data_IF_409075691127
#
_entry.id   IF_409075691127
#
_cell.length_a   1.000
_cell.length_b   1.000
_cell.length_c   1.000
_cell.angle_alpha   90.00
_cell.angle_beta   90.00
_cell.angle_gamma   90.00
#
_symmetry.space_group_name_H-M   'P 1'
#
loop_
_entity.id
_entity.type
_entity.pdbx_description
1 polymer ?
#
# COMPACT_ATOMS: atom_id res chain seq x y z
N UNK A 1 2.99 -7.15 -11.42
CA UNK A 1 2.85 -6.15 -10.78
C UNK A 1 3.64 -4.84 -10.68
N UNK A 2 3.76 -3.85 -10.59
CA UNK A 2 4.25 -2.92 -10.00
C UNK A 2 4.54 -2.31 -8.61
N UNK A 3 5.22 -2.34 -7.93
CA UNK A 3 5.53 -1.62 -6.45
C UNK A 3 6.26 -0.61 -5.87
N UNK A 4 4.84 1.11 -6.34
CA UNK A 4 5.87 1.62 -6.43
C UNK A 4 5.89 2.48 -5.24
N UNK A 5 6.56 3.80 -5.05
CA UNK A 5 7.28 4.64 -3.20
C UNK A 5 5.67 5.15 -3.56
N UNK A 6 5.58 4.95 -1.53
CA UNK A 6 4.40 6.21 -1.29
C UNK A 6 4.52 7.20 -1.51
N UNK A 7 5.75 7.87 -2.13
CA UNK A 7 6.16 9.50 -2.08
C UNK A 7 5.07 9.78 -3.52
N UNK A 8 5.09 8.91 -4.45
CA UNK A 8 4.09 9.12 -5.73
C UNK A 8 2.88 8.79 -6.00
N UNK A 9 2.42 9.27 -4.46
CA UNK A 9 0.57 8.64 -4.20
C UNK A 9 0.07 9.76 -4.21
N UNK A 10 -1.25 9.96 -4.94
CA UNK A 10 -1.96 10.74 -4.97
C UNK A 10 -2.92 11.66 -3.81
N UNK A 11 -2.89 10.75 -2.62
CA UNK A 11 -2.82 11.36 -1.28
C UNK A 11 -1.85 11.67 -0.36
N UNK A 12 -1.43 13.09 -0.53
CA UNK A 12 -0.46 13.26 0.00
C UNK A 12 -0.14 12.88 1.93
N UNK A 13 -1.12 12.35 2.29
CA UNK A 13 -1.32 11.86 3.85
C UNK A 13 -1.25 10.28 3.52
N UNK A 14 -1.05 9.70 2.44
CA UNK A 14 -1.15 7.99 2.36
C UNK A 14 0.25 7.20 2.65
N UNK A 15 -0.07 6.21 3.74
CA UNK A 15 1.03 5.30 3.94
C UNK A 15 1.42 6.43 5.38
N UNK A 16 0.95 6.77 6.00
CA UNK A 16 1.37 7.55 7.34
C UNK A 16 2.48 8.15 7.22
N UNK A 17 2.93 8.95 6.06
CA UNK A 17 3.99 9.53 5.99
C UNK A 17 4.28 10.80 7.46
N UNK A 18 3.32 11.47 7.43
CA UNK A 18 3.17 12.41 8.38
C UNK A 18 2.92 11.71 10.16
N UNK A 19 2.81 10.39 9.62
CA UNK A 19 2.59 10.00 11.33
C UNK A 19 3.53 10.66 12.74
N UNK A 20 2.64 10.97 13.33
CA UNK A 20 3.68 11.36 15.16
C UNK A 20 3.87 10.33 15.81
N UNK A 21 5.43 10.59 16.06
CA UNK A 21 6.08 9.63 16.96
C UNK A 21 5.93 9.92 18.62
N UNK A 22 5.20 9.01 19.37
CA UNK A 22 4.72 8.96 20.84
C UNK A 22 6.17 9.38 21.57
N UNK A 23 6.48 10.65 22.41
CA UNK A 23 7.20 10.36 23.27
C UNK A 23 7.64 9.04 24.56
N UNK A 24 8.52 9.12 25.01
CA UNK A 24 8.87 8.03 25.41
C UNK A 24 8.70 8.36 26.86
N UNK A 25 8.23 7.20 27.78
CA UNK A 25 8.47 7.60 29.38
C UNK A 25 9.83 6.78 29.91
N UNK A 26 9.57 7.49 31.28
CA UNK A 26 11.30 6.88 31.95
C UNK A 26 10.83 5.11 31.46
N UNK A 27 10.13 4.43 32.13
CA UNK A 27 9.90 3.44 32.15
C UNK A 27 9.74 2.86 31.11
N UNK A 28 9.57 3.18 29.80
CA UNK A 28 9.63 2.37 28.34
C UNK A 28 11.20 2.19 27.86
N UNK A 29 11.64 3.79 28.38
CA UNK A 29 13.39 3.73 28.13
C UNK A 29 13.43 2.65 29.20
N UNK A 30 13.54 2.24 29.98
CA UNK A 30 13.96 1.84 31.01
C UNK A 30 14.00 0.06 30.28
N UNK A 31 13.01 -0.20 29.48
CA UNK A 31 12.72 -1.76 28.99
C UNK A 31 13.47 -1.66 27.79
N UNK A 32 13.25 -0.37 26.70
CA UNK A 32 14.48 -0.33 26.05
C UNK A 32 15.72 -0.71 25.81
N UNK A 33 16.25 -0.29 26.94
CA UNK A 33 17.62 -0.16 27.82
C UNK A 33 17.74 -1.89 27.59
N UNK A 34 17.30 -2.59 28.04
CA UNK A 34 17.24 -4.26 28.28
C UNK A 34 17.66 -4.87 27.21
N UNK A 35 17.43 -4.74 25.88
CA UNK A 35 16.55 -4.93 24.64
C UNK A 35 17.82 -4.27 23.52
N UNK A 36 18.28 -3.08 23.61
CA UNK A 36 19.43 -2.71 22.77
C UNK A 36 20.66 -3.41 23.10
N UNK A 37 21.44 -3.84 22.27
CA UNK A 37 22.79 -4.51 22.46
C UNK A 37 23.56 -2.42 22.54
N UNK A 38 23.60 -2.53 24.00
CA UNK A 38 24.54 -1.24 24.54
C UNK A 38 26.11 -1.55 23.97
N UNK A 39 26.85 -0.54 24.19
CA UNK A 39 28.39 -0.83 23.49
C UNK A 39 28.99 -1.01 24.98
N UNK A 40 29.93 -1.65 24.81
CA UNK A 40 30.85 -2.42 26.06
C UNK A 40 31.57 -2.10 26.81
N UNK A 41 30.89 -1.55 28.23
CA UNK A 41 32.48 -0.55 29.02
C UNK A 41 31.48 0.06 29.84
N UNK A 42 30.16 0.70 29.49
CA UNK A 42 29.58 1.42 30.11
C UNK A 42 28.57 0.86 30.90
N UNK A 43 28.28 1.22 32.59
CA UNK A 43 26.92 1.05 33.38
C UNK A 43 25.94 2.29 32.65
N UNK A 44 24.82 2.18 31.77
CA UNK A 44 24.65 3.29 31.15
C UNK A 44 23.63 4.29 32.25
N UNK A 45 23.81 4.94 32.37
CA UNK A 45 22.74 6.35 33.29
C UNK A 45 21.26 6.37 32.16
N UNK A 46 20.12 6.43 32.72
CA UNK A 46 19.02 6.54 31.74
C UNK A 46 19.56 8.40 31.08
N UNK A 47 20.42 9.18 31.81
CA UNK A 47 20.57 10.32 30.72
C UNK A 47 21.51 9.73 29.84
N UNK A 48 22.60 9.00 29.75
CA UNK A 48 23.28 8.15 28.75
C UNK A 48 22.69 7.73 27.36
N UNK A 49 21.72 7.03 28.01
CA UNK A 49 20.93 6.31 27.10
C UNK A 49 19.84 7.37 26.26
N UNK A 50 19.36 8.35 27.28
CA UNK A 50 18.32 9.81 26.61
C UNK A 50 19.30 10.19 25.55
N UNK A 51 20.78 10.25 25.83
CA UNK A 51 21.72 11.01 25.21
C UNK A 51 22.05 10.42 23.30
N UNK A 52 22.26 8.93 23.41
CA UNK A 52 22.00 8.15 22.71
C UNK A 52 20.93 8.05 21.96
N UNK A 53 19.62 8.33 22.82
CA UNK A 53 18.35 8.28 21.74
C UNK A 53 18.10 9.40 21.32
N UNK A 54 18.94 10.93 21.80
CA UNK A 54 18.85 12.14 21.69
C UNK A 54 20.04 12.46 20.48
N UNK A 55 21.32 12.40 20.75
CA UNK A 55 22.25 11.87 20.05
C UNK A 55 21.62 11.60 18.29
N UNK A 56 20.81 10.05 18.38
CA UNK A 56 20.26 10.04 17.43
C UNK A 56 18.87 10.66 17.36
N UNK A 57 18.86 11.94 16.93
CA UNK A 57 17.69 12.80 17.47
C UNK A 57 16.25 12.23 17.28
N UNK A 58 15.67 12.67 18.08
CA UNK A 58 13.79 12.68 17.72
C UNK A 58 13.86 12.34 15.87
N UNK A 59 14.51 13.92 15.38
CA UNK A 59 14.55 13.85 14.02
C UNK A 59 15.07 12.69 12.95
N UNK A 60 16.71 11.78 13.71
CA UNK A 60 17.20 10.88 13.34
C UNK A 60 16.22 9.47 13.15
N UNK A 61 15.94 9.46 14.39
CA UNK A 61 14.48 8.52 14.32
C UNK A 61 13.14 8.52 13.48
N UNK A 62 12.41 9.53 13.66
CA UNK A 62 11.64 10.40 12.93
C UNK A 62 12.09 9.86 11.55
N UNK A 63 13.15 10.58 10.73
CA UNK A 63 13.93 10.50 9.34
C UNK A 63 13.68 9.03 9.43
N UNK A 64 14.70 8.01 10.10
CA UNK A 64 14.53 7.17 9.65
C UNK A 64 13.81 6.46 9.07
N UNK A 65 12.70 6.00 9.88
CA UNK A 65 11.32 6.03 10.00
C UNK A 65 10.38 6.26 8.73
N UNK A 66 10.72 7.39 8.54
CA UNK A 66 9.73 8.26 7.16
C UNK A 66 10.58 7.58 5.98
N UNK A 67 12.47 7.48 5.73
CA UNK A 67 12.79 6.95 5.42
C UNK A 67 12.49 5.64 4.78
N UNK A 68 12.28 4.44 5.76
CA UNK A 68 11.58 3.10 5.55
C UNK A 68 10.47 3.23 4.91
N UNK A 69 9.96 4.10 5.52
CA UNK A 69 8.09 4.42 4.90
C UNK A 69 8.36 4.55 3.53
N UNK A 70 9.32 5.57 3.01
CA UNK A 70 9.49 6.08 1.55
C UNK A 70 9.86 4.83 0.87
N UNK A 71 11.05 4.26 1.39
CA UNK A 71 11.33 3.08 0.69
C UNK A 71 10.94 1.85 0.23
N UNK A 72 9.93 1.55 0.74
CA UNK A 72 9.17 -0.23 0.91
C UNK A 72 8.30 0.44 -0.76
N UNK A 73 8.16 -0.50 -1.11
CA UNK A 73 7.23 -1.07 -2.51
C UNK A 73 5.65 -1.41 -2.15
N UNK A 74 4.48 -0.28 -2.32
CA UNK A 74 3.20 -1.07 -2.45
C UNK A 74 2.45 -1.00 -4.12
N UNK A 75 1.96 -1.96 -3.99
CA UNK A 75 1.05 -2.74 -4.62
C UNK A 75 -0.32 -2.78 -4.33
N UNK A 76 -1.16 -1.57 -5.07
CA UNK A 76 -2.82 -1.42 -4.91
C UNK A 76 -3.47 -2.29 -5.61
N UNK A 77 -4.59 -2.26 -4.77
CA UNK A 77 -5.78 -3.44 -5.63
C UNK A 77 -7.37 -2.75 -4.89
N UNK A 78 -8.25 -3.19 -5.56
CA UNK A 78 -9.48 -2.42 -5.39
C UNK A 78 -10.54 -3.81 -4.98
N UNK A 79 -11.67 -3.56 -4.08
CA UNK A 79 -12.91 -4.60 -4.32
C UNK A 79 -13.81 -4.20 -4.92
N UNK A 80 -13.34 -2.86 -6.02
CA UNK A 80 -14.57 -2.44 -6.58
C UNK A 80 -13.90 -2.31 -8.04
N UNK A 81 -14.35 -2.59 -9.03
CA UNK A 81 -14.48 -2.08 -10.76
C UNK A 81 -14.59 -1.13 -11.38
N UNK A 82 -15.90 -0.57 -10.60
CA UNK A 82 -17.05 0.27 -11.17
C UNK A 82 -17.11 1.91 -10.35
N UNK A 83 -16.49 2.31 -9.99
CA UNK A 83 -16.30 3.13 -9.55
C UNK A 83 -15.95 4.72 -10.31
N UNK A 84 -16.20 5.13 -10.83
CA UNK A 84 -15.91 6.64 -11.45
C UNK A 84 -14.89 7.92 -11.13
N UNK A 85 -14.80 7.67 -9.98
CA UNK A 85 -13.55 8.82 -9.31
C UNK A 85 -12.17 7.91 -9.58
N UNK A 86 -12.49 6.31 -9.38
CA UNK A 86 -11.11 5.52 -9.63
C UNK A 86 -10.77 5.29 -11.53
N UNK A 87 -11.66 4.93 -12.06
CA UNK A 87 -11.54 5.21 -13.28
C UNK A 87 -11.15 6.64 -13.73
N UNK A 88 -11.60 7.83 -13.01
CA UNK A 88 -10.69 9.05 -13.59
C UNK A 88 -9.41 9.03 -13.03
N UNK A 89 -8.78 8.57 -12.02
CA UNK A 89 -7.67 8.92 -11.28
C UNK A 89 -6.97 7.69 -12.11
N UNK A 90 -7.13 6.90 -11.90
CA UNK A 90 -6.30 5.16 -12.09
C UNK A 90 -5.91 4.60 -13.27
N UNK A 91 -7.30 5.43 -14.14
CA UNK A 91 -7.55 4.76 -15.72
C UNK A 91 -7.17 5.76 -16.82
N UNK A 92 -6.88 6.85 -16.71
CA UNK A 92 -6.51 7.86 -18.02
C UNK A 92 -8.18 8.33 -18.14
N UNK A 93 -8.70 8.94 -17.33
CA UNK A 93 -10.09 9.52 -17.29
C UNK A 93 -10.97 8.52 -17.75
N UNK A 94 -10.62 7.40 -17.65
CA UNK A 94 -11.75 5.92 -18.48
C UNK A 94 -10.90 5.33 -19.93
N UNK A 95 -9.76 5.94 -20.51
CA UNK A 95 -9.18 5.70 -21.50
C UNK A 95 -8.49 4.25 -21.16
N UNK A 96 -8.23 3.65 -19.78
CA UNK A 96 -7.38 2.75 -19.63
C UNK A 96 -7.94 1.15 -19.28
N UNK A 97 -7.58 0.38 -18.68
CA UNK A 97 -8.05 -0.82 -17.96
C UNK A 97 -7.69 -1.38 -16.53
N UNK A 98 -8.57 -2.37 -15.92
CA UNK A 98 -8.55 -2.76 -14.68
C UNK A 98 -8.48 -4.27 -14.82
N UNK A 99 -7.41 -4.68 -14.11
CA UNK A 99 -7.47 -6.21 -14.12
C UNK A 99 -7.75 -6.87 -12.46
N UNK A 100 -8.78 -7.85 -13.01
CA UNK A 100 -9.40 -8.71 -11.79
C UNK A 100 -8.31 -10.01 -11.74
N UNK A 101 -7.89 -10.01 -10.20
CA UNK A 101 -7.08 -11.17 -9.63
C UNK A 101 -8.01 -12.33 -8.90
N UNK A 102 -7.96 -13.73 -9.18
CA UNK A 102 -8.07 -14.58 -8.03
C UNK A 102 -7.04 -14.47 -6.89
N UNK A 103 -7.61 -14.19 -5.67
CA UNK A 103 -6.87 -14.18 -4.61
C UNK A 103 -6.80 -15.23 -3.73
N UNK A 104 -7.58 -16.76 -4.57
CA UNK A 104 -6.80 -17.76 -3.88
C UNK A 104 -5.50 -18.63 -4.27
N UNK A 105 -4.92 -17.79 -4.69
CA UNK A 105 -3.75 -18.20 -5.19
C UNK A 105 -2.33 -17.46 -4.05
N UNK A 106 -1.16 -18.14 -4.18
CA UNK A 106 -0.25 -17.92 -3.18
C UNK A 106 0.45 -16.64 -3.64
N UNK A 107 0.32 -15.82 -4.50
CA UNK A 107 0.66 -14.24 -4.87
C UNK A 107 -0.17 -13.04 -3.98
N UNK A 108 -1.42 -13.57 -4.12
CA UNK A 108 -2.40 -12.62 -3.14
C UNK A 108 -2.95 -12.93 -1.54
N UNK A 109 -1.90 -14.42 -1.05
CA UNK A 109 -2.08 -14.76 0.62
C UNK A 109 -1.81 -13.64 1.22
N UNK A 110 -0.87 -12.89 0.93
CA UNK A 110 0.28 -11.53 1.84
C UNK A 110 -0.73 -10.15 1.67
N UNK A 111 -2.10 -10.70 1.05
CA UNK A 111 -2.86 -8.86 1.05
C UNK A 111 -3.23 -8.56 2.24
N UNK A 112 -2.97 -7.39 2.60
CA UNK A 112 -3.82 -6.51 3.82
C UNK A 112 -4.76 -5.21 3.27
N UNK A 113 -5.61 -5.21 4.27
CA UNK A 113 -6.52 -4.53 3.57
C UNK A 113 -6.14 -3.16 4.36
N UNK A 114 -6.93 -2.48 3.38
CA UNK A 114 -6.76 -0.91 4.35
C UNK A 114 -7.38 -0.23 5.20
N UNK A 115 -7.07 -0.03 6.36
CA UNK A 115 -8.04 0.69 7.34
C UNK A 115 -8.04 2.38 7.09
N UNK A 116 -9.06 2.80 7.13
CA UNK A 116 -9.93 4.06 6.87
C UNK A 116 -10.01 4.92 8.28
N UNK A 117 -9.44 5.51 8.29
CA UNK A 117 -9.29 6.74 9.38
C UNK A 117 -9.56 8.16 9.53
N UNK A 118 -10.17 8.82 9.90
CA UNK A 118 -10.18 10.57 10.11
C UNK A 118 -8.62 11.38 10.67
N UNK A 119 -8.55 10.58 11.03
CA UNK A 119 -7.05 10.70 12.02
C UNK A 119 -5.63 9.71 11.68
N UNK A 120 -4.88 10.72 11.84
CA UNK A 120 -3.38 10.37 11.87
C UNK A 120 -3.12 9.01 12.31
N UNK A 121 -2.58 7.60 12.40
CA UNK A 121 -2.13 6.77 12.81
C UNK A 121 -0.73 7.42 13.57
N UNK A 122 -0.57 6.93 15.00
CA UNK A 122 0.47 7.01 16.33
C UNK A 122 1.57 6.06 16.09
N UNK A 123 2.33 6.22 15.90
CA UNK A 123 3.76 5.19 15.74
C UNK A 123 4.28 5.10 17.64
N UNK A 124 4.21 4.30 18.00
CA UNK A 124 4.65 3.66 19.09
C UNK A 124 5.91 3.12 19.49
N UNK A 125 7.06 4.25 19.65
CA UNK A 125 8.90 3.19 19.60
C UNK A 125 8.87 2.36 20.40
N UNK A 126 7.74 2.08 21.40
CA UNK A 126 8.01 0.94 22.43
C UNK A 126 7.90 -0.12 21.50
N UNK A 127 6.61 -0.27 21.31
CA UNK A 127 6.15 -1.28 20.32
C UNK A 127 7.40 -1.02 19.03
N UNK A 128 7.61 -0.44 18.31
CA UNK A 128 8.47 -0.55 16.49
C UNK A 128 9.70 -1.16 17.16
N UNK A 129 10.59 -0.67 18.65
CA UNK A 129 12.00 -1.34 18.44
C UNK A 129 12.11 -2.34 19.53
N UNK A 130 11.34 -2.71 20.69
CA UNK A 130 11.10 -3.67 21.14
C UNK A 130 10.33 -4.99 20.76
N UNK A 131 9.48 -5.13 20.14
CA UNK A 131 8.63 -5.99 20.26
C UNK A 131 8.18 -6.30 18.93
N UNK A 132 9.47 -6.46 17.83
CA UNK A 132 9.50 -6.84 16.95
C UNK A 132 8.47 -7.10 15.76
N UNK A 133 7.26 -5.91 16.19
CA UNK A 133 6.36 -5.82 15.64
C UNK A 133 6.18 -5.40 14.15
N UNK A 134 6.26 -6.79 13.64
CA UNK A 134 6.01 -6.20 12.03
C UNK A 134 4.53 -5.53 11.78
N UNK A 135 3.39 -5.98 12.27
CA UNK A 135 2.04 -5.49 12.31
C UNK A 135 2.00 -3.84 12.37
N UNK A 136 2.53 -2.94 12.87
CA UNK A 136 3.16 -1.89 13.29
C UNK A 136 3.11 -0.92 12.03
N UNK A 137 4.27 -1.48 11.45
CA UNK A 137 5.00 -1.50 10.46
C UNK A 137 3.89 -1.36 8.55
N UNK A 138 3.31 -2.49 9.25
CA UNK A 138 2.09 -2.72 8.23
C UNK A 138 0.79 -2.12 8.19
N UNK A 139 0.24 -1.70 9.44
CA UNK A 139 -0.27 -1.00 9.89
C UNK A 139 -0.30 0.66 9.36
N UNK A 140 0.59 1.34 9.45
CA UNK A 140 1.68 2.15 8.75
C UNK A 140 0.99 2.43 7.21
N UNK A 141 1.45 1.31 6.65
CA UNK A 141 1.04 1.21 4.92
C UNK A 141 -0.35 1.06 4.75
N UNK A 142 -1.08 0.71 5.36
CA UNK A 142 -2.27 0.16 5.73
C UNK A 142 -3.46 0.70 6.16
N UNK A 143 -3.17 2.62 6.75
CA UNK A 143 -3.95 3.37 6.91
C UNK A 143 -3.96 4.42 5.91
N UNK A 144 -5.20 5.25 5.50
CA UNK A 144 -5.30 6.16 4.91
C UNK A 144 -6.87 6.55 5.34
N UNK A 145 -6.07 7.72 4.54
CA UNK A 145 -7.60 9.05 5.06
C UNK A 145 -8.97 8.64 4.82
N UNK A 146 -10.36 8.64 5.62
CA UNK A 146 -11.40 8.40 5.51
C UNK A 146 -11.96 8.76 3.66
N UNK A 147 -11.72 9.87 3.44
CA UNK A 147 -11.72 10.52 2.16
C UNK A 147 -12.00 9.74 0.78
N UNK A 148 -10.91 8.69 0.97
CA UNK A 148 -10.40 7.75 0.29
C UNK A 148 -11.23 6.35 0.58
N UNK A 149 -12.09 5.88 1.28
CA UNK A 149 -12.67 4.78 1.35
C UNK A 149 -13.86 4.25 0.74
N UNK A 150 -14.09 4.73 -0.56
CA UNK A 150 -14.39 4.01 -1.89
C UNK A 150 -13.68 3.71 -2.70
N UNK A 151 -12.42 3.57 -2.15
CA UNK A 151 -11.52 2.38 -3.15
C UNK A 151 -11.62 1.17 -2.73
N UNK A 152 -12.00 0.88 -1.48
CA UNK A 152 -12.40 -0.60 -0.64
C UNK A 152 -10.62 -1.14 -1.07
N UNK A 153 -9.56 -0.60 -0.77
CA UNK A 153 -8.37 -0.69 -0.76
C UNK A 153 -7.62 -1.62 -0.48
N UNK A 154 -6.78 -2.92 -1.24
CA UNK A 154 -6.26 -3.98 -0.59
C UNK A 154 -4.56 -3.64 -1.10
N UNK A 155 -3.28 -3.82 -0.22
CA UNK A 155 -1.95 -3.59 -0.30
C UNK A 155 -1.46 -4.96 -0.31
N UNK A 156 -0.33 -5.51 -1.58
CA UNK A 156 0.99 -5.90 -0.65
C UNK A 156 1.83 -5.03 -0.94
N UNK A 157 2.83 -5.66 0.03
CA UNK A 157 3.44 -4.79 0.18
C UNK A 157 5.07 -5.12 0.48
N UNK A 158 6.15 -4.44 -0.54
CA UNK A 158 7.48 -5.07 -0.80
C UNK A 158 8.47 -4.36 -0.04
N UNK A 159 9.88 -5.01 0.18
CA UNK A 159 10.73 -4.01 1.12
C UNK A 159 11.40 -2.65 0.21
N UNK A 160 11.26 -3.36 -1.36
CA UNK A 160 11.82 -2.30 -2.08
C UNK A 160 10.93 -1.82 -2.87
N UNK A 161 10.78 -0.63 -3.06
CA UNK A 161 10.18 0.73 -3.96
C UNK A 161 10.42 0.42 -5.33
N UNK A 162 10.04 0.89 -6.82
CA UNK A 162 10.78 0.52 -7.98
C UNK A 162 10.52 -0.94 -8.42
N UNK A 163 9.65 -1.52 -7.87
CA UNK A 163 10.19 -2.97 -8.33
C UNK A 163 8.94 -4.50 -9.00
N UNK A 164 9.17 -4.73 -9.74
CA UNK A 164 8.46 -5.48 -10.25
C UNK A 164 8.72 -6.78 -10.15
N UNK A 165 7.21 -7.35 -9.83
CA UNK A 165 7.08 -8.76 -9.44
C UNK A 165 6.46 -9.50 -10.38
N UNK A 166 6.34 -10.71 -10.52
CA UNK A 166 5.40 -11.67 -11.64
C UNK A 166 3.99 -12.21 -10.40
N UNK A 167 3.07 -12.47 -11.22
CA UNK A 167 1.97 -13.44 -10.44
C UNK A 167 2.03 -14.30 -11.13
N UNK A 168 1.35 -16.14 -10.72
CA UNK A 168 1.03 -16.96 -11.71
C UNK A 168 -0.06 -16.31 -12.40
N UNK A 169 -0.12 -16.99 -14.16
CA UNK A 169 -0.89 -16.87 -15.03
C UNK A 169 -2.50 -16.56 -14.80
N UNK A 170 -2.53 -17.65 -13.93
CA UNK A 170 -4.14 -18.09 -13.58
C UNK A 170 -4.93 -17.59 -13.12
N UNK A 171 -3.88 -16.87 -12.17
CA UNK A 171 -4.60 -15.52 -10.70
C UNK A 171 -4.88 -14.25 -11.65
N UNK A 172 -4.79 -14.16 -12.74
CA UNK A 172 -5.50 -12.91 -13.92
C UNK A 172 -6.80 -13.13 -13.80
N UNK A 173 -7.78 -13.36 -13.83
CA UNK A 173 -8.99 -13.72 -14.49
C UNK A 173 -9.84 -13.08 -15.23
N UNK A 174 -9.87 -11.38 -15.01
CA UNK A 174 -10.34 -10.95 -15.85
C UNK A 174 -9.51 -9.47 -16.62
N UNK A 175 -9.80 -8.74 -17.35
CA UNK A 175 -9.74 -7.29 -18.23
C UNK A 175 -10.53 -6.75 -18.50
N UNK A 176 -10.74 -5.56 -17.88
CA UNK A 176 -12.10 -4.82 -18.07
C UNK A 176 -11.05 -3.65 -18.26
N UNK A 177 -12.23 -3.25 -19.78
CA UNK A 177 -11.47 -2.13 -20.24
C UNK A 177 -12.82 -0.56 -19.60
N UNK A 178 -12.08 0.28 -20.00
CA UNK A 178 -12.89 1.76 -19.34
C UNK A 178 -13.51 1.86 -20.52
N UNK A 179 -14.67 2.89 -20.52
CA UNK A 179 -15.96 3.47 -21.25
C UNK A 179 -14.93 4.43 -22.49
N UNK A 180 -13.50 5.26 -22.60
CA UNK A 180 -13.58 5.53 -23.66
C UNK A 180 -12.26 4.89 -24.00
N UNK A 181 -11.61 3.78 -23.97
CA UNK A 181 -10.68 3.02 -24.26
C UNK A 181 -11.06 2.43 -25.66
N UNK A 182 -9.94 2.62 -26.80
CA UNK A 182 -10.24 2.49 -28.34
C UNK A 182 -10.10 1.17 -28.49
N UNK A 183 -10.70 0.78 -29.68
CA UNK A 183 -10.92 -0.59 -30.52
C UNK A 183 -9.27 -1.06 -30.54
N UNK A 184 -8.63 -0.50 -30.88
CA UNK A 184 -6.99 -0.75 -31.40
C UNK A 184 -6.66 -1.13 -29.75
N UNK A 185 -6.20 -0.67 -28.85
CA UNK A 185 -5.85 -1.21 -27.69
C UNK A 185 -6.55 -2.31 -27.13
N UNK A 186 -7.98 -2.32 -27.02
CA UNK A 186 -8.80 -3.48 -26.90
C UNK A 186 -8.34 -4.64 -27.39
N UNK A 187 -8.04 -4.81 -28.75
CA UNK A 187 -7.44 -5.69 -29.81
C UNK A 187 -5.93 -6.65 -29.07
N UNK A 188 -5.35 -5.33 -29.35
CA UNK A 188 -3.81 -5.30 -28.59
C UNK A 188 -3.66 -6.24 -27.42
N UNK A 189 -4.50 -5.53 -26.41
CA UNK A 189 -4.38 -5.93 -24.66
C UNK A 189 -5.43 -7.66 -25.24
N UNK A 190 -6.13 -7.39 -25.06
CA UNK A 190 -7.16 -8.90 -25.41
C UNK A 190 -6.51 -9.82 -26.09
N UNK A 191 -5.55 -9.56 -27.37
CA UNK A 191 -5.27 -11.06 -27.47
C UNK A 191 -4.03 -11.34 -26.61
N UNK A 192 -3.20 -10.14 -25.98
CA UNK A 192 -2.07 -10.78 -25.16
C UNK A 192 -2.58 -11.47 -23.88
N UNK A 193 -3.66 -10.55 -23.21
CA UNK A 193 -4.67 -11.35 -21.97
C UNK A 193 -4.68 -12.79 -22.39
N UNK A 194 -5.53 -13.34 -23.59
CA UNK A 194 -5.68 -14.70 -24.26
C UNK A 194 -4.49 -15.80 -24.46
N UNK A 195 -3.14 -14.56 -25.08
CA UNK A 195 -2.01 -15.63 -24.88
C UNK A 195 -1.47 -16.33 -23.70
N UNK A 196 -1.64 -15.45 -22.64
CA UNK A 196 -1.16 -15.69 -21.19
C UNK A 196 -1.89 -16.55 -20.99
N UNK A 197 -3.34 -16.17 -20.34
CA UNK A 197 -3.97 -16.88 -20.12
C UNK A 197 -5.89 -16.75 -20.84
N UNK A 198 -5.90 -18.03 -21.54
CA UNK A 198 -7.35 -18.06 -22.88
C UNK A 198 -8.03 -18.04 -22.77
N UNK A 199 -8.73 -18.00 -20.49
CA UNK A 199 -10.13 -18.41 -20.08
C UNK A 199 -10.30 -17.00 -19.53
N UNK A 200 -8.93 -16.03 -19.90
CA UNK A 200 -10.15 -14.50 -19.29
C UNK A 200 -10.93 -14.01 -20.03
N UNK A 201 -11.62 -13.28 -18.83
CA UNK A 201 -12.94 -12.98 -19.17
C UNK A 201 -12.62 -11.36 -19.75
N UNK A 202 -12.82 -10.74 -20.97
CA UNK A 202 -12.53 -9.74 -21.23
C UNK A 202 -14.11 -8.51 -21.02
N UNK A 203 -14.02 -7.42 -20.85
CA UNK A 203 -15.36 -6.66 -20.26
C UNK A 203 -15.23 -5.25 -20.62
N UNK A 204 -16.42 -4.64 -21.52
CA UNK A 204 -16.39 -3.89 -21.86
C UNK A 204 -16.68 -2.92 -21.04
N UNK A 205 -16.45 -1.88 -20.05
CA UNK A 205 -17.48 -0.63 -19.50
C UNK A 205 -17.93 0.78 -20.23
N UNK A 206 -19.38 1.06 -19.65
CA UNK A 206 -20.36 2.07 -20.40
C UNK A 206 -20.35 2.78 -19.07
N UNK A 207 -20.78 3.90 -19.17
CA UNK A 207 -21.54 4.57 -18.07
C UNK A 207 -22.88 3.97 -17.98
N UNK A 208 -23.54 4.02 -16.99
CA UNK A 208 -24.56 3.88 -16.19
C UNK A 208 -25.88 4.95 -16.72
N UNK A 209 -26.81 4.19 -17.15
CA UNK A 209 -27.57 5.57 -17.03
C UNK A 209 -29.11 6.06 -15.73
N UNK A 210 -28.56 4.84 -14.66
CA UNK A 210 -28.89 4.69 -13.92
C UNK A 210 -28.58 5.09 -12.55
N UNK A 211 -27.46 5.10 -12.38
CA UNK A 211 -26.66 5.43 -11.14
C UNK A 211 -24.82 5.69 -11.54
N UNK A 212 -24.13 6.34 -10.70
CA UNK A 212 -22.97 6.95 -10.78
C UNK A 212 -22.05 5.78 -11.01
N UNK A 213 -21.33 5.42 -11.70
CA UNK A 213 -20.91 4.11 -11.93
C UNK A 213 -20.60 3.30 -13.49
N UNK A 214 -19.60 2.50 -13.83
CA UNK A 214 -19.57 1.99 -14.85
C UNK A 214 -20.61 0.64 -14.59
N UNK A 215 -20.92 -0.02 -16.02
CA UNK A 215 -21.83 -1.01 -16.20
C UNK A 215 -20.52 -1.81 -17.29
N UNK A 216 -20.38 -3.19 -16.70
CA UNK A 216 -19.68 -4.00 -17.85
C UNK A 216 -20.55 -5.04 -18.67
N UNK A 217 -19.57 -5.34 -19.58
CA UNK A 217 -20.71 -6.37 -20.73
C UNK A 217 -19.33 -7.32 -21.26
N UNK A 218 -19.38 -8.90 -21.06
CA UNK A 218 -18.32 -9.53 -21.53
C UNK A 218 -18.30 -9.38 -23.17
N UNK A 219 -16.81 -9.23 -23.60
CA UNK A 219 -16.54 -9.31 -24.75
C UNK A 219 -16.26 -10.46 -25.50
N UNK A 220 -16.17 -10.53 -26.57
CA UNK A 220 -15.69 -12.32 -27.26
C UNK A 220 -14.36 -11.86 -27.41
#
# INVERSE_FOLDING_TARGET
>A
MYFGSPQNFNDPYDCALSAKVTDLTHEQLARIRKRLPLPAGLGPTDEEIIKLLQSTSQDTITNTIQNTLRNRGVCCFSEKNDNLLMWSHYASQGAGMCLEFDTGGPTFSLLHKVVYSPEFPVIDLERMLCNEDYDQITEMYCTKSQDWSYEQEWRLLHKEAGTRYQYADKELTGVYFGSRTTAEIRVVVGNLARMLNPTDDLWLGELSDASFRLNFTRIP
#
